data_IF_238812812994
#
_entry.id   IF_238812812994
#
_cell.length_a   1.000
_cell.length_b   1.000
_cell.length_c   1.000
_cell.angle_alpha   90.00
_cell.angle_beta   90.00
_cell.angle_gamma   90.00
#
_symmetry.space_group_name_H-M   'P 1'
#
loop_
_entity.id
_entity.type
_entity.pdbx_description
1 polymer ?
#
# COMPACT_ATOMS: atom_id res chain seq x y z
N UNK A 1 -17.37 17.38 -12.46
CA UNK A 1 -16.32 16.43 -11.57
C UNK A 1 -16.92 15.03 -11.38
N UNK A 2 -17.10 14.18 -12.22
CA UNK A 2 -17.55 12.90 -12.42
C UNK A 2 -17.55 12.15 -10.57
N UNK A 3 -18.72 11.48 -10.28
CA UNK A 3 -18.35 11.32 -8.83
C UNK A 3 -17.15 9.86 -8.53
N UNK A 4 -16.80 9.61 -9.62
CA UNK A 4 -15.76 8.37 -9.70
C UNK A 4 -14.45 9.34 -8.90
N UNK A 5 -14.50 10.55 -9.83
CA UNK A 5 -13.26 11.43 -9.54
C UNK A 5 -12.53 11.84 -8.27
N UNK A 6 -14.24 12.13 -7.97
CA UNK A 6 -14.48 12.36 -6.21
C UNK A 6 -13.94 11.58 -5.37
N UNK A 7 -14.30 10.44 -5.53
CA UNK A 7 -13.93 8.91 -4.58
C UNK A 7 -12.71 8.70 -5.03
N UNK A 8 -12.24 8.61 -6.08
CA UNK A 8 -10.98 8.26 -6.08
C UNK A 8 -9.74 9.39 -5.10
N UNK A 9 -9.98 10.87 -5.12
CA UNK A 9 -9.26 11.65 -4.67
C UNK A 9 -9.85 11.37 -2.83
N UNK A 10 -10.83 11.38 -2.64
CA UNK A 10 -11.10 10.89 -1.15
C UNK A 10 -9.96 9.74 -0.84
N UNK A 11 -9.96 8.52 -1.39
CA UNK A 11 -9.33 7.54 -0.93
C UNK A 11 -8.05 7.79 -1.27
N UNK A 12 -7.21 8.44 -1.87
CA UNK A 12 -5.91 9.42 -2.28
C UNK A 12 -5.70 9.90 -1.09
N UNK A 13 -6.36 11.09 -0.22
CA UNK A 13 -6.40 11.70 0.34
C UNK A 13 -5.93 10.98 1.64
N UNK A 14 -6.98 10.27 2.49
CA UNK A 14 -6.98 9.14 3.36
C UNK A 14 -5.45 8.19 3.70
N UNK A 15 -5.76 7.45 2.11
CA UNK A 15 -4.22 6.64 2.05
C UNK A 15 -2.74 7.52 1.99
N UNK A 16 -3.14 8.41 1.95
CA UNK A 16 -1.93 9.25 1.73
C UNK A 16 -1.70 9.73 2.87
N UNK A 17 -2.85 10.19 4.22
CA UNK A 17 -2.58 11.15 5.76
C UNK A 17 -2.40 9.48 5.92
N UNK A 18 -2.84 8.44 6.06
CA UNK A 18 -2.11 7.61 6.66
C UNK A 18 -1.09 6.77 6.85
N UNK A 19 -0.64 6.61 5.41
CA UNK A 19 0.63 5.82 5.32
C UNK A 19 2.09 6.86 5.46
N UNK A 20 1.51 8.70 5.47
CA UNK A 20 2.47 9.32 5.93
C UNK A 20 2.60 9.76 7.30
N UNK A 21 1.61 9.85 7.82
CA UNK A 21 1.44 9.51 9.23
C UNK A 21 2.14 8.41 10.26
N UNK A 22 1.54 7.53 9.68
CA UNK A 22 2.43 5.80 9.94
C UNK A 22 3.68 5.75 9.52
N UNK A 23 4.38 6.64 8.23
CA UNK A 23 5.96 6.22 8.00
C UNK A 23 6.60 7.14 8.99
N UNK A 24 6.08 8.12 8.68
CA UNK A 24 6.69 9.56 9.70
C UNK A 24 6.93 8.97 11.32
N UNK A 25 5.56 8.61 11.97
CA UNK A 25 5.92 7.84 13.53
C UNK A 25 7.61 6.44 13.40
N UNK A 26 7.13 5.95 12.18
CA UNK A 26 8.23 4.96 12.46
C UNK A 26 9.51 5.40 11.84
N UNK A 27 9.75 6.42 11.07
CA UNK A 27 11.28 6.96 11.10
C UNK A 27 11.85 7.88 12.51
N UNK A 28 10.32 8.30 13.02
CA UNK A 28 11.09 9.07 14.33
C UNK A 28 11.19 7.87 15.27
N UNK A 29 10.91 7.03 15.13
CA UNK A 29 11.12 6.16 16.51
C UNK A 29 12.47 5.50 15.91
N UNK A 30 13.35 5.25 14.90
CA UNK A 30 14.22 4.47 14.69
C UNK A 30 15.14 5.91 14.86
N UNK A 31 15.05 7.19 14.27
CA UNK A 31 15.76 8.18 14.91
C UNK A 31 16.32 8.33 16.36
N UNK A 32 15.13 8.04 16.88
CA UNK A 32 15.06 8.42 18.52
C UNK A 32 15.72 6.76 18.66
N UNK A 33 15.72 6.06 18.53
CA UNK A 33 16.61 4.72 18.80
C UNK A 33 17.92 4.38 18.60
N UNK A 34 18.48 5.49 17.61
CA UNK A 34 19.76 5.34 17.22
C UNK A 34 20.17 6.79 17.58
N UNK A 35 19.82 7.19 18.68
CA UNK A 35 20.57 8.32 19.36
C UNK A 35 20.42 9.71 18.45
N UNK A 36 19.66 9.58 17.27
CA UNK A 36 19.29 11.15 16.38
C UNK A 36 18.52 12.17 17.18
N UNK A 37 19.31 13.41 16.97
CA UNK A 37 18.25 14.40 17.73
C UNK A 37 17.36 15.16 16.78
N UNK A 38 16.79 14.67 15.54
CA UNK A 38 15.83 14.98 14.42
C UNK A 38 15.55 14.29 13.08
N UNK A 39 14.45 14.58 12.81
CA UNK A 39 14.50 13.97 11.59
C UNK A 39 14.60 14.96 10.31
N UNK A 40 15.64 14.88 9.56
CA UNK A 40 15.63 15.53 8.12
C UNK A 40 14.87 16.11 7.56
N UNK A 41 14.05 17.23 6.87
CA UNK A 41 12.72 17.91 6.19
C UNK A 41 13.70 16.69 4.79
N UNK A 42 14.56 16.99 4.61
CA UNK A 42 14.85 16.31 2.87
C UNK A 42 14.03 14.55 3.07
N UNK A 43 14.06 14.07 4.17
CA UNK A 43 13.50 12.08 4.77
C UNK A 43 12.08 12.54 4.72
N UNK A 44 11.92 13.66 4.74
CA UNK A 44 10.23 13.46 5.42
C UNK A 44 9.35 13.75 3.52
N UNK A 45 10.31 14.68 3.09
CA UNK A 45 9.83 15.20 1.73
C UNK A 45 10.02 14.10 1.51
N UNK A 46 11.13 13.39 1.33
CA UNK A 46 11.20 11.71 0.07
C UNK A 46 10.05 10.77 0.68
N UNK A 47 9.86 10.79 1.98
CA UNK A 47 9.05 9.74 2.85
C UNK A 47 7.50 10.30 2.02
N UNK A 48 7.19 11.38 1.87
CA UNK A 48 6.07 12.15 1.51
C UNK A 48 5.70 11.64 -0.05
N UNK A 49 6.97 12.05 -0.63
CA UNK A 49 6.58 11.19 -2.31
C UNK A 49 6.37 10.23 -2.48
N UNK A 50 7.28 8.92 -1.47
CA UNK A 50 7.01 7.83 -1.63
C UNK A 50 5.27 7.57 -1.33
N UNK A 51 5.24 7.78 -0.35
CA UNK A 51 3.58 7.78 0.30
C UNK A 51 2.42 8.23 -1.15
N UNK A 52 3.32 9.92 -1.22
CA UNK A 52 1.86 10.12 -2.45
C UNK A 52 2.09 9.67 -3.83
N UNK A 53 3.19 8.82 -4.27
CA UNK A 53 2.95 7.86 -5.27
C UNK A 53 2.22 6.39 -5.04
N UNK A 54 2.73 5.88 -3.87
CA UNK A 54 1.69 4.78 -3.56
C UNK A 54 0.23 4.45 -3.18
N UNK A 55 -0.03 6.33 -3.00
CA UNK A 55 -1.37 6.58 -2.52
C UNK A 55 -2.48 6.54 -4.08
N UNK A 56 -1.42 7.07 -4.86
CA UNK A 56 -1.86 7.56 -6.58
C UNK A 56 -1.67 6.04 -6.97
N UNK A 57 -0.88 5.36 -6.95
CA UNK A 57 -1.20 3.70 -7.37
C UNK A 57 -2.29 2.84 -6.81
N UNK A 58 -2.42 3.03 -5.77
CA UNK A 58 -3.06 2.43 -4.82
C UNK A 58 -4.71 2.79 -5.10
N UNK A 59 -5.23 3.89 -4.98
CA UNK A 59 -6.43 4.62 -5.76
C UNK A 59 -6.85 4.22 -7.37
N UNK A 60 -5.52 4.37 -8.45
CA UNK A 60 -5.87 4.03 -9.70
C UNK A 60 -5.73 2.72 -9.95
N UNK A 61 -5.27 1.62 -9.26
CA UNK A 61 -5.48 0.23 -9.26
C UNK A 61 -6.40 -0.57 -8.87
N UNK A 62 -7.26 -0.11 -7.68
CA UNK A 62 -8.35 -0.19 -6.91
C UNK A 62 -9.73 0.24 -6.48
N UNK A 63 -9.45 1.42 -7.27
CA UNK A 63 -10.47 2.44 -7.45
C UNK A 63 -11.01 2.98 -8.86
N UNK A 64 -10.68 2.35 -9.95
CA UNK A 64 -11.02 2.90 -11.07
C UNK A 64 -11.61 1.64 -11.83
N UNK A 65 -13.03 1.95 -12.65
CA UNK A 65 -13.84 1.29 -12.90
C UNK A 65 -13.30 0.26 -14.03
N UNK A 66 -12.06 0.51 -14.88
CA UNK A 66 -11.36 -0.51 -15.68
C UNK A 66 -11.05 -1.32 -15.18
N UNK A 67 -11.09 -1.66 -13.82
CA UNK A 67 -9.93 -2.53 -13.36
C UNK A 67 -11.12 -3.47 -12.20
N UNK A 68 -12.24 -2.56 -11.99
CA UNK A 68 -13.29 -3.38 -10.68
C UNK A 68 -13.70 -4.94 -11.40
N UNK A 69 -13.86 -5.49 -12.87
CA UNK A 69 -13.86 -6.46 -13.14
C UNK A 69 -12.86 -7.79 -13.31
N UNK A 70 -11.28 -7.10 -13.03
CA UNK A 70 -10.28 -7.86 -13.10
C UNK A 70 -9.48 -8.94 -11.94
N UNK A 71 -10.61 -8.73 -10.96
CA UNK A 71 -10.59 -9.33 -9.31
C UNK A 71 -9.11 -8.80 -8.90
N UNK A 72 -9.13 -8.92 -6.88
CA UNK A 72 -8.65 -8.44 -6.13
C UNK A 72 -6.77 -8.61 -6.41
N UNK A 73 -6.25 -10.04 -6.85
CA UNK A 73 -5.03 -10.42 -6.88
C UNK A 73 -4.54 -9.58 -8.51
N UNK A 74 -5.30 -9.60 -9.77
CA UNK A 74 -4.87 -8.60 -10.52
C UNK A 74 -4.34 -7.16 -10.45
N UNK A 75 -5.57 -6.24 -9.60
CA UNK A 75 -5.15 -5.23 -9.00
C UNK A 75 -4.17 -4.76 -8.09
N UNK A 76 -3.53 -5.86 -7.43
CA UNK A 76 -2.50 -6.02 -6.36
C UNK A 76 -1.31 -6.38 -7.03
N UNK A 77 -1.04 -7.01 -7.76
CA UNK A 77 0.27 -7.05 -8.63
C UNK A 77 0.36 -5.78 -9.70
N UNK A 78 -0.87 -4.94 -10.07
CA UNK A 78 -0.91 -4.23 -10.98
C UNK A 78 0.41 -3.21 -9.91
N UNK A 79 -0.64 -2.77 -8.82
CA UNK A 79 -0.41 -2.01 -7.74
C UNK A 79 1.59 -2.23 -7.34
N UNK A 80 2.16 -3.57 -7.44
CA UNK A 80 3.57 -3.73 -7.07
C UNK A 80 4.10 -2.81 -8.66
N UNK A 81 3.68 -3.77 -9.80
CA UNK A 81 4.68 -3.35 -10.81
C UNK A 81 4.59 -1.93 -10.90
N UNK A 82 3.89 -1.32 -11.03
CA UNK A 82 3.50 0.44 -10.84
C UNK A 82 4.92 1.04 -9.72
N UNK A 83 4.58 0.23 -8.14
CA UNK A 83 5.28 0.66 -6.78
C UNK A 83 6.66 0.16 -7.08
N UNK A 84 7.08 -0.85 -6.99
CA UNK A 84 7.96 -1.27 -7.08
C UNK A 84 9.13 -0.54 -7.63
N UNK A 85 9.10 -0.18 -8.50
CA UNK A 85 10.60 0.62 -9.36
C UNK A 85 10.74 2.28 -9.00
N UNK A 86 9.56 2.90 -8.47
CA UNK A 86 9.60 3.86 -7.94
C UNK A 86 10.41 3.77 -6.24
N UNK A 87 9.66 2.80 -5.72
CA UNK A 87 10.45 2.41 -4.32
C UNK A 87 11.82 2.06 -4.26
N UNK A 88 12.50 1.47 -5.04
CA UNK A 88 13.79 1.19 -5.33
C UNK A 88 14.63 2.71 -5.39
N UNK A 89 14.08 3.08 -6.36
CA UNK A 89 14.86 4.82 -7.10
C UNK A 89 14.66 5.33 -5.76
N UNK A 90 13.73 5.81 -4.80
CA UNK A 90 13.43 6.77 -3.66
C UNK A 90 14.74 5.75 -2.47
N UNK A 91 14.79 4.88 -2.15
CA UNK A 91 15.86 4.30 -1.74
C UNK A 91 16.93 4.04 -1.92
N UNK A 92 17.20 4.79 -3.11
CA UNK A 92 18.34 5.11 -3.83
C UNK A 92 19.10 6.55 -3.66
N UNK A 93 17.73 6.94 -3.73
CA UNK A 93 17.92 8.71 -2.94
C UNK A 93 18.03 8.67 -1.95
N UNK A 94 17.20 7.57 -0.84
CA UNK A 94 17.62 7.81 0.94
C UNK A 94 19.36 7.18 1.06
N UNK A 95 20.13 6.80 0.31
CA UNK A 95 21.31 6.22 0.80
C UNK A 95 21.22 4.86 1.39
N UNK A 96 19.73 4.25 1.50
CA UNK A 96 19.80 2.63 1.75
C UNK A 96 20.26 1.51 0.95
N UNK A 97 20.12 1.95 -0.40
CA UNK A 97 21.09 0.99 -1.29
C UNK A 97 22.01 2.08 -2.04
N UNK A 98 22.95 1.45 -1.95
CA UNK A 98 24.27 2.07 -2.47
C UNK A 98 25.20 1.61 -3.50
N UNK A 99 25.18 2.11 -4.96
CA UNK A 99 25.62 1.37 -6.08
C UNK A 99 25.00 0.28 -6.49
N UNK A 100 25.47 -0.91 -6.49
CA UNK A 100 24.48 -2.12 -6.47
C UNK A 100 23.80 -2.59 -5.47
N UNK A 101 23.73 -2.15 -4.46
CA UNK A 101 23.47 -2.57 -2.90
C UNK A 101 23.88 -3.53 -2.50
N UNK A 102 23.72 -3.33 -1.09
CA UNK A 102 24.11 -4.72 -0.67
C UNK A 102 23.07 -6.00 -0.77
N UNK A 103 23.72 -7.16 -1.31
CA UNK A 103 22.89 -8.55 -0.81
C UNK A 103 21.95 -8.69 0.06
N UNK A 104 22.44 -8.42 1.24
CA UNK A 104 21.56 -8.21 2.66
C UNK A 104 20.42 -7.50 2.41
N UNK A 105 20.67 -6.00 2.16
CA UNK A 105 19.74 -5.17 1.95
C UNK A 105 18.58 -5.34 0.68
N UNK A 106 19.18 -5.99 0.05
CA UNK A 106 18.20 -6.89 -1.79
C UNK A 106 17.29 -8.00 -0.66
N UNK A 107 17.56 -8.40 0.44
CA UNK A 107 17.38 -10.12 0.55
C UNK A 107 16.07 -9.24 1.85
N UNK A 108 16.49 -8.36 2.78
CA UNK A 108 15.64 -7.56 3.30
C UNK A 108 13.96 -6.97 2.93
N UNK A 109 14.44 -6.13 1.54
CA UNK A 109 13.56 -5.76 0.38
C UNK A 109 13.02 -6.71 -0.11
N UNK A 110 13.18 -7.53 -0.61
CA UNK A 110 12.63 -9.10 -1.41
C UNK A 110 11.50 -9.96 -0.69
N UNK A 111 11.71 -9.99 0.83
CA UNK A 111 11.36 -10.61 1.90
C UNK A 111 10.58 -9.76 2.56
N UNK A 112 10.36 -8.29 2.79
CA UNK A 112 9.75 -7.76 3.12
C UNK A 112 8.12 -7.52 1.99
N UNK A 113 8.73 -7.62 0.49
CA UNK A 113 7.58 -7.51 -0.52
C UNK A 113 6.62 -8.41 -0.49
N UNK A 114 7.71 -9.86 -0.52
CA UNK A 114 6.95 -11.26 -0.67
C UNK A 114 6.09 -11.28 0.58
N UNK A 115 6.14 -10.87 1.77
CA UNK A 115 5.55 -11.01 3.12
C UNK A 115 4.33 -10.24 2.91
N UNK A 116 4.09 -8.94 2.70
CA UNK A 116 3.08 -8.00 2.52
C UNK A 116 2.13 -8.79 1.16
N UNK A 117 3.12 -9.00 0.34
CA UNK A 117 1.91 -10.04 -0.95
C UNK A 117 1.61 -10.60 -0.26
N UNK A 118 2.10 -11.66 0.17
CA UNK A 118 1.42 -12.94 0.93
C UNK A 118 0.12 -12.61 1.76
N UNK A 119 0.28 -11.85 2.65
CA UNK A 119 -0.23 -11.17 3.68
C UNK A 119 -1.73 -10.69 3.02
N UNK A 120 -1.69 -9.73 2.51
CA UNK A 120 -3.01 -9.14 1.02
C UNK A 120 -3.38 -10.29 0.68
N UNK A 121 -2.75 -11.64 -0.17
CA UNK A 121 -3.78 -12.42 -0.63
C UNK A 121 -3.97 -13.58 0.62
N UNK A 122 -3.64 -13.83 1.90
CA UNK A 122 -3.92 -14.21 3.08
C UNK A 122 -5.40 -14.00 3.31
N UNK A 123 -5.36 -12.40 3.50
CA UNK A 123 -6.82 -11.71 3.94
C UNK A 123 -7.79 -11.48 2.80
N UNK A 124 -7.42 -11.51 1.62
CA UNK A 124 -7.99 -11.56 0.45
C UNK A 124 -9.11 -13.30 0.91
N UNK A 125 -8.38 -14.34 0.33
CA UNK A 125 -8.50 -15.86 0.71
C UNK A 125 -9.71 -15.97 2.17
N UNK A 126 -9.26 -15.63 3.16
CA UNK A 126 -9.94 -16.15 4.44
C UNK A 126 -11.10 -15.21 4.87
N UNK A 127 -10.24 -13.74 5.38
CA UNK A 127 -11.65 -12.89 5.44
C UNK A 127 -12.58 -12.88 4.23
N UNK A 128 -12.49 -11.90 3.33
CA UNK A 128 -12.77 -11.25 2.68
C UNK A 128 -14.22 -12.57 2.09
N UNK A 129 -13.62 -13.41 1.39
CA UNK A 129 -14.26 -14.31 1.06
C UNK A 129 -15.18 -15.79 1.62
N UNK A 130 -14.81 -15.32 3.02
CA UNK A 130 -15.79 -16.04 4.37
C UNK A 130 -17.05 -15.30 4.61
N UNK A 131 -16.95 -13.77 4.43
CA UNK A 131 -17.49 -12.46 4.68
C UNK A 131 -18.41 -12.68 3.95
N UNK A 132 -17.89 -12.59 2.86
CA UNK A 132 -18.83 -12.61 1.08
C UNK A 132 -20.04 -13.90 1.20
N UNK A 133 -19.38 -15.65 1.58
CA UNK A 133 -20.11 -16.44 1.88
C UNK A 133 -21.07 -15.94 3.07
N UNK A 134 -21.13 -15.60 4.20
CA UNK A 134 -21.97 -15.41 5.16
C UNK A 134 -22.90 -14.02 5.12
N UNK A 135 -22.59 -12.91 4.36
CA UNK A 135 -23.45 -12.41 3.61
C UNK A 135 -24.60 -12.55 2.53
N UNK A 136 -24.05 -13.63 1.78
CA UNK A 136 -24.77 -14.42 0.86
C UNK A 136 -25.77 -15.21 1.33
N UNK A 137 -25.42 -15.82 2.46
CA UNK A 137 -26.17 -16.83 3.19
C UNK A 137 -27.78 -15.98 3.98
N UNK A 138 -27.63 -14.70 4.67
CA UNK A 138 -27.97 -14.00 5.33
C UNK A 138 -29.38 -13.56 4.00
N UNK A 139 -28.32 -12.73 2.98
CA UNK A 139 -29.42 -12.30 2.29
C UNK A 139 -30.68 -13.66 1.81
N UNK A 140 -29.89 -15.32 1.47
CA UNK A 140 -31.10 -16.17 0.91
C UNK A 140 -31.89 -15.84 2.36
N UNK A 141 -31.17 -16.68 3.18
CA UNK A 141 -32.37 -16.53 4.63
C UNK A 141 -33.45 -15.55 4.51
N UNK A 142 -33.28 -13.86 4.48
CA UNK A 142 -34.43 -13.05 4.38
C UNK A 142 -35.34 -13.32 3.27
N UNK A 143 -34.53 -13.53 2.21
CA UNK A 143 -35.56 -13.55 0.76
C UNK A 143 -36.58 -15.03 1.10
N UNK A 144 -36.28 -16.06 1.65
CA UNK A 144 -37.11 -16.87 1.70
C UNK A 144 -37.92 -17.15 2.75
N UNK A 145 -37.39 -15.92 3.62
CA UNK A 145 -38.40 -15.70 5.24
C UNK A 145 -39.57 -14.85 4.59
N UNK A 146 -39.74 -14.01 3.43
CA UNK A 146 -40.45 -13.60 2.81
C UNK A 146 -41.41 -14.05 1.59
#
# INVERSE_FOLDING_TARGET
MSYIVKRMLTVFRNALAFSYAWTVLCAAIIVWSLGGDSVSLGLLFKLLALCAWGSACFSGCFFNSLFDKKGFIFCLTLFYILFLPVEIMIYYSMGLFVGGGSPIAWMIFWSSVASMYMTAILIDRLILKRRGAEYTQKLKEYNESK
#
